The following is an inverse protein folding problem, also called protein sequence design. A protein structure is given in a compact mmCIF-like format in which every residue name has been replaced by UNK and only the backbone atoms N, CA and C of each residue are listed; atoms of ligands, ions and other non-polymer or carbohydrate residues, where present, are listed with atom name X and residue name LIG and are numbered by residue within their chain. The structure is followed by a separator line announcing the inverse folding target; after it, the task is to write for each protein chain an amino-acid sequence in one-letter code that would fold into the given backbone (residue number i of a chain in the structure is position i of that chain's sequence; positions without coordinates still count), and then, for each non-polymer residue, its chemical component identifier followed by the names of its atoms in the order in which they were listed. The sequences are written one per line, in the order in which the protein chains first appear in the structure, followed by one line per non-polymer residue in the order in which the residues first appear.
data_IF_442264383469
#
_entry.id   IF_442264383469
#
_cell.length_a   1.000
_cell.length_b   1.000
_cell.length_c   1.000
_cell.angle_alpha   90.00
_cell.angle_beta   90.00
_cell.angle_gamma   90.00
#
_symmetry.space_group_name_H-M   'P 1'
#
loop_
_entity.id
_entity.type
_entity.pdbx_description
1 polymer ?
#
# COMPACT_ATOMS: atom_id res chain seq x y z
N UNK A 1 -4.65 17.23 3.83
CA UNK A 1 -5.07 16.01 4.18
C UNK A 1 -6.42 15.27 3.67
N UNK A 2 -6.69 14.17 2.89
CA UNK A 2 -8.14 14.06 2.98
C UNK A 2 -8.49 12.53 3.99
N UNK A 3 -9.79 12.42 4.25
CA UNK A 3 -10.04 11.24 5.19
C UNK A 3 -10.98 10.45 3.69
N UNK A 4 -10.85 9.33 4.24
CA UNK A 4 -11.51 8.39 3.57
C UNK A 4 -12.40 7.57 4.16
N UNK A 5 -13.63 7.51 4.35
CA UNK A 5 -14.15 6.44 4.87
C UNK A 5 -14.48 5.17 4.39
N UNK A 6 -14.05 4.36 5.47
CA UNK A 6 -13.86 2.22 5.02
C UNK A 6 -14.66 1.62 6.02
N UNK A 7 -15.72 1.00 5.64
CA UNK A 7 -16.29 -0.08 6.19
C UNK A 7 -15.08 -0.69 6.41
N UNK A 8 -15.16 -2.04 7.29
CA UNK A 8 -14.41 -3.05 7.73
C UNK A 8 -13.66 -4.30 6.27
N UNK A 9 -14.77 -4.47 5.59
CA UNK A 9 -14.94 -5.04 4.18
C UNK A 9 -14.51 -4.43 3.41
N UNK A 10 -14.72 -3.13 2.95
CA UNK A 10 -13.59 -2.23 1.93
C UNK A 10 -12.14 -1.65 2.88
N UNK A 11 -12.13 -1.90 3.58
CA UNK A 11 -10.03 -1.87 4.17
C UNK A 11 -9.97 -2.75 4.12
N UNK A 12 -10.02 -4.08 4.26
CA UNK A 12 -9.98 -4.94 3.70
C UNK A 12 -9.63 -5.49 2.88
N UNK A 13 -10.90 -5.39 1.74
CA UNK A 13 -10.72 -5.23 0.43
C UNK A 13 -9.53 -4.88 -0.41
N UNK A 14 -9.17 -2.92 0.27
CA UNK A 14 -8.03 -2.56 -0.30
C UNK A 14 -6.63 -2.84 0.45
N UNK A 15 -6.60 -3.32 1.73
CA UNK A 15 -5.50 -4.03 1.98
C UNK A 15 -4.79 -5.44 1.06
N UNK A 16 -5.94 -5.99 0.57
CA UNK A 16 -5.24 -6.97 -0.55
C UNK A 16 -4.81 -6.21 -1.75
N UNK A 17 -5.72 -5.09 -2.46
CA UNK A 17 -5.32 -4.70 -3.65
C UNK A 17 -4.04 -3.96 -3.35
N UNK A 18 -3.59 -3.54 -2.14
CA UNK A 18 -2.43 -2.56 -1.82
C UNK A 18 -1.04 -3.67 -1.69
N UNK A 19 -1.24 -4.79 -1.07
CA UNK A 19 -0.54 -6.22 -1.05
C UNK A 19 0.20 -6.94 -2.33
N UNK A 20 -1.39 -6.48 -3.30
CA UNK A 20 -0.92 -7.46 -4.60
C UNK A 20 0.07 -6.27 -5.53
N UNK A 21 -0.48 -5.59 -5.66
CA UNK A 21 0.11 -3.83 -6.39
C UNK A 21 1.14 -4.17 -5.58
N UNK A 22 2.16 -4.33 -4.46
CA UNK A 22 3.50 -4.10 -4.22
C UNK A 22 4.37 -4.84 -4.31
N UNK A 23 3.45 -6.81 -4.61
CA UNK A 23 4.17 -7.07 -5.41
C UNK A 23 4.47 -7.87 -6.57
N UNK A 24 3.49 -7.08 -7.24
CA UNK A 24 3.70 -6.39 -8.58
C UNK A 24 4.95 -5.60 -9.19
N UNK A 25 4.68 -4.49 -8.19
CA UNK A 25 6.20 -3.19 -8.26
C UNK A 25 7.39 -3.98 -7.84
N UNK A 26 7.16 -5.22 -6.76
CA UNK A 26 8.92 -6.33 -6.58
C UNK A 26 8.92 -6.76 -7.45
N UNK A 27 8.24 -7.16 -8.65
CA UNK A 27 8.55 -8.13 -9.93
C UNK A 27 8.92 -6.99 -10.48
N UNK A 28 8.37 -5.86 -10.90
CA UNK A 28 8.42 -5.07 -11.85
C UNK A 28 9.77 -4.70 -11.90
N UNK A 29 10.14 -4.33 -10.55
CA UNK A 29 11.92 -3.88 -10.24
C UNK A 29 12.77 -4.56 -10.36
N UNK A 30 12.68 -5.91 -10.37
CA UNK A 30 13.66 -7.32 -10.64
C UNK A 30 13.37 -6.81 -12.24
N UNK A 31 12.50 -7.04 -13.31
CA UNK A 31 12.36 -7.08 -14.31
C UNK A 31 13.48 -6.00 -15.36
N UNK A 32 13.06 -5.04 -14.37
CA UNK A 32 13.24 -3.53 -14.90
C UNK A 32 15.23 -3.42 -15.39
N UNK A 33 15.76 -2.49 -16.52
CA UNK A 33 16.32 -1.82 -16.58
C UNK A 33 16.54 -1.16 -16.42
N UNK A 34 15.85 -0.01 -16.91
CA UNK A 34 15.85 1.20 -17.26
C UNK A 34 15.79 1.87 -15.93
N UNK A 35 16.92 2.78 -15.23
CA UNK A 35 17.17 3.44 -14.28
C UNK A 35 15.85 4.21 -13.96
N UNK A 36 15.53 4.82 -14.67
CA UNK A 36 14.47 5.96 -14.33
C UNK A 36 12.65 5.25 -13.95
N UNK A 37 13.06 4.39 -14.58
CA UNK A 37 11.91 3.39 -14.63
C UNK A 37 12.12 2.63 -13.02
N UNK A 38 13.28 2.39 -12.62
CA UNK A 38 13.44 1.69 -11.11
C UNK A 38 13.14 2.52 -10.56
N UNK A 39 13.55 4.10 -10.74
CA UNK A 39 13.49 5.23 -9.89
C UNK A 39 11.88 5.29 -9.57
N UNK A 40 11.08 5.53 -10.51
CA UNK A 40 9.87 4.94 -10.60
C UNK A 40 8.76 4.18 -9.63
N UNK A 41 9.29 2.85 -9.71
CA UNK A 41 8.69 2.23 -9.11
C UNK A 41 9.08 1.88 -7.63
N UNK A 42 10.40 2.61 -7.27
CA UNK A 42 10.94 2.96 -5.86
C UNK A 42 9.67 3.64 -5.17
N UNK A 43 9.51 4.62 -6.09
CA UNK A 43 8.49 5.50 -5.21
C UNK A 43 7.42 5.14 -5.29
N UNK A 44 7.22 4.28 -5.99
CA UNK A 44 5.55 3.75 -5.86
C UNK A 44 5.26 3.02 -4.91
N UNK A 45 6.61 1.90 -4.98
CA UNK A 45 6.92 1.08 -3.75
C UNK A 45 6.42 1.81 -2.45
N UNK A 46 7.49 2.42 -2.00
CA UNK A 46 7.12 3.50 -0.63
C UNK A 46 5.47 3.60 -0.39
N UNK A 47 5.01 4.63 -1.71
CA UNK A 47 3.69 4.99 -1.56
C UNK A 47 2.76 3.95 -0.75
N UNK A 48 2.77 2.87 -1.69
CA UNK A 48 1.66 1.75 -1.52
C UNK A 48 2.44 1.43 0.11
N UNK A 49 3.64 1.12 0.26
CA UNK A 49 3.64 0.48 1.65
C UNK A 49 3.56 1.45 2.61
N UNK A 50 3.68 2.85 2.57
CA UNK A 50 2.85 3.93 3.88
C UNK A 50 1.19 3.85 4.00
N UNK A 51 0.72 3.49 3.06
CA UNK A 51 -0.68 3.27 2.66
C UNK A 51 -1.09 2.32 3.35
N UNK A 52 -0.81 1.13 3.44
CA UNK A 52 -0.59 0.05 4.04
C UNK A 52 -0.38 0.25 5.54
N UNK A 53 0.61 0.89 6.12
CA UNK A 53 0.92 0.94 7.46
C UNK A 53 -0.14 2.20 7.75
N UNK A 54 -0.42 2.97 7.67
CA UNK A 54 -1.87 3.87 7.71
C UNK A 54 -3.04 3.24 7.81
N UNK A 55 -3.57 1.95 7.06
CA UNK A 55 -4.25 1.08 7.05
C UNK A 55 -4.53 0.28 7.80
N UNK A 56 -3.24 -0.09 8.68
CA UNK A 56 -3.48 -1.15 9.68
C UNK A 56 -3.21 -0.50 11.05
N UNK A 57 -2.52 0.36 11.15
CA UNK A 57 -3.09 1.36 12.18
C UNK A 57 -4.09 1.64 13.02
N UNK A 58 -5.47 1.65 11.86
CA UNK A 58 -6.37 1.97 12.40
C UNK A 58 -7.31 0.17 12.96
N UNK A 59 -6.60 -0.53 12.75
CA UNK A 59 -6.85 -2.04 13.56
C UNK A 59 -6.31 -2.27 14.58
N UNK A 60 -5.53 -1.54 14.87
CA UNK A 60 -4.77 -1.37 16.46
C UNK A 60 -5.55 -0.38 17.01
N UNK A 61 -6.21 0.32 16.72
CA UNK A 61 -7.41 1.44 17.81
C UNK A 61 -7.61 0.65 18.70
N UNK A 62 -7.80 0.14 19.67
CA UNK A 62 -8.66 0.14 21.30
C UNK A 62 -10.11 0.29 20.60
N UNK A 63 -11.05 -0.78 20.82
CA UNK A 63 -12.43 -0.09 21.17
C UNK A 63 -12.49 0.60 22.25
N UNK A 64 -12.61 1.61 22.27
CA UNK A 64 -12.28 2.74 23.58
C UNK A 64 -13.90 2.20 24.78
N UNK A 65 -13.95 1.68 25.68
CA UNK A 65 -14.76 1.33 26.35
C UNK A 65 -15.99 1.69 26.17
#
# INVERSE_FOLDING_TARGET
MFTLELTREERDMLIQVLESSLDDVRMQLIAADNMMYKMMLRKRKEAIAHLLEELRKEEQLPLAE
#
